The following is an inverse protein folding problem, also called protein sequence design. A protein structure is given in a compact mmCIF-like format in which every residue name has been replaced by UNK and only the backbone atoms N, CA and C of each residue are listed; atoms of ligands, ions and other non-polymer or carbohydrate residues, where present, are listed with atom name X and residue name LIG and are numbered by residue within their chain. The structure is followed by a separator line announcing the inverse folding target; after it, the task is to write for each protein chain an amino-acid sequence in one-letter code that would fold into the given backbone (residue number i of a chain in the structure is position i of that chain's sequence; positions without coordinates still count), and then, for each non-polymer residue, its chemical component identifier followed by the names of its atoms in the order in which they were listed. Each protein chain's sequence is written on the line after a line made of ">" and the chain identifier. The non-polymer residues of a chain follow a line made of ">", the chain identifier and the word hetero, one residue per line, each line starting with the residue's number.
data_IF_521319572011
#
_entry.id   IF_521319572011
#
_cell.length_a   1.000
_cell.length_b   1.000
_cell.length_c   1.000
_cell.angle_alpha   90.00
_cell.angle_beta   90.00
_cell.angle_gamma   90.00
#
_symmetry.space_group_name_H-M   'P 1'
#
loop_
_entity.id
_entity.type
_entity.pdbx_description
1 polymer ?
#
# COMPACT_ATOMS: atom_id res chain seq x y z
N UNK A 1 -0.10 15.02 -4.49
CA UNK A 1 0.00 15.49 -3.30
C UNK A 1 0.04 14.77 -2.37
N UNK A 2 0.05 15.17 -1.33
CA UNK A 2 -0.11 14.16 -0.05
C UNK A 2 -1.07 13.55 0.28
N UNK A 3 -2.30 14.45 0.06
CA UNK A 3 -3.49 13.83 -0.05
C UNK A 3 -3.98 12.77 -0.43
N UNK A 4 -3.54 12.17 -1.27
CA UNK A 4 -3.55 11.18 -2.49
C UNK A 4 -2.57 10.22 -1.51
N UNK A 5 -1.52 10.57 -1.34
CA UNK A 5 -0.51 9.47 -0.27
C UNK A 5 -1.12 9.25 0.59
N UNK A 6 -1.37 9.98 1.54
CA UNK A 6 -2.42 10.10 3.02
C UNK A 6 -3.66 8.75 2.87
N UNK A 7 -4.53 9.27 1.35
CA UNK A 7 -5.52 8.40 1.22
C UNK A 7 -5.60 7.11 0.94
N UNK A 8 -4.42 7.00 0.27
CA UNK A 8 -3.65 5.67 -0.21
C UNK A 8 -3.50 4.40 1.07
N UNK A 9 -2.71 5.25 2.15
CA UNK A 9 -2.13 4.48 3.16
C UNK A 9 -3.25 4.41 4.39
N UNK A 10 -4.04 5.33 4.34
CA UNK A 10 -5.07 4.81 5.16
C UNK A 10 -6.32 4.09 4.59
N UNK A 11 -6.40 4.11 3.34
CA UNK A 11 -7.35 2.43 2.61
C UNK A 11 -6.71 1.16 2.58
N UNK A 12 -5.20 1.55 2.71
CA UNK A 12 -4.74 -0.01 3.23
C UNK A 12 -4.57 -0.21 4.50
N UNK A 13 -4.58 0.98 5.26
CA UNK A 13 -4.61 0.54 6.96
C UNK A 13 -6.20 -0.04 6.81
N UNK A 14 -7.65 0.54 6.48
CA UNK A 14 -8.42 0.26 6.60
C UNK A 14 -8.71 -1.62 6.11
N UNK A 15 -7.82 -1.48 4.98
CA UNK A 15 -8.02 -3.47 4.32
C UNK A 15 -7.63 -4.40 5.40
N UNK A 16 -6.25 -3.95 5.96
CA UNK A 16 -5.89 -4.86 7.14
C UNK A 16 -7.03 -4.88 8.11
N UNK A 17 -7.39 -3.91 9.15
CA UNK A 17 -8.48 -4.06 9.80
C UNK A 17 -9.62 -4.56 9.62
N UNK A 18 -10.30 -4.52 8.44
CA UNK A 18 -11.27 -5.35 7.78
C UNK A 18 -10.76 -6.76 7.64
N UNK A 19 -9.49 -7.41 6.49
CA UNK A 19 -9.27 -8.21 6.17
C UNK A 19 -8.21 -9.14 7.27
N UNK A 20 -7.34 -8.51 7.69
CA UNK A 20 -6.53 -9.04 8.25
C UNK A 20 -5.63 -8.73 7.13
N UNK A 21 -5.25 -8.23 6.30
CA UNK A 21 -4.12 -7.60 5.12
C UNK A 21 -4.70 -7.24 4.08
N UNK A 22 -3.38 -6.94 3.27
CA UNK A 22 -3.13 -6.26 2.06
C UNK A 22 -2.37 -6.44 1.24
N UNK A 23 -3.05 -6.82 0.02
CA UNK A 23 -1.59 -7.03 -1.26
C UNK A 23 -0.94 -5.92 -1.49
N UNK A 24 -0.61 -5.84 -2.71
CA UNK A 24 0.46 -5.06 -3.68
C UNK A 24 -0.54 -5.06 -4.92
N UNK A 25 -1.37 -6.04 -5.14
CA UNK A 25 -2.47 -5.76 -6.00
C UNK A 25 -3.34 -5.11 -5.39
N UNK A 26 -3.65 -4.99 -4.60
CA UNK A 26 -4.85 -4.42 -3.61
C UNK A 26 -4.09 -2.57 -3.96
N UNK A 27 -2.97 -2.61 -3.46
CA UNK A 27 -2.39 -1.03 -3.54
C UNK A 27 -2.08 -0.50 -4.83
N UNK A 28 -1.96 -1.32 -6.13
CA UNK A 28 -1.77 -0.87 -7.52
C UNK A 28 -3.47 -0.34 -7.47
N UNK A 29 -4.60 -1.37 -7.05
CA UNK A 29 -5.81 -0.81 -7.55
C UNK A 29 -6.07 0.38 -7.02
N UNK A 30 -5.77 0.69 -5.80
CA UNK A 30 -5.94 2.08 -4.88
C UNK A 30 -5.34 2.88 -6.36
N UNK A 31 -4.22 3.23 -6.85
CA UNK A 31 -3.72 3.76 -7.51
C UNK A 31 -3.66 3.94 -8.65
N UNK A 32 -4.86 3.12 -8.76
CA UNK A 32 -4.90 3.03 -10.53
C UNK A 32 -4.12 2.50 -11.67
N UNK A 33 -3.29 1.75 -10.64
CA UNK A 33 -2.24 1.23 -11.82
C UNK A 33 -2.33 -0.56 -12.04
N UNK A 34 -1.95 -0.69 -13.72
CA UNK A 34 -2.24 -2.14 -13.64
C UNK A 34 -1.35 -2.71 -12.79
N UNK A 35 -1.81 -4.07 -12.62
CA UNK A 35 -1.42 -5.14 -11.99
C UNK A 35 -1.32 -6.12 -12.51
N UNK A 36 -0.62 -7.34 -11.89
CA UNK A 36 -0.73 -8.84 -12.54
C UNK A 36 -1.45 -9.58 -11.14
N UNK A 37 -1.75 -10.62 -11.34
CA UNK A 37 -2.37 -11.87 -10.91
C UNK A 37 -1.35 -12.22 -9.78
N UNK A 38 -0.13 -12.41 -9.82
CA UNK A 38 0.67 -12.63 -9.20
C UNK A 38 0.76 -11.46 -7.66
N UNK A 39 0.82 -10.30 -8.07
CA UNK A 39 0.90 -8.56 -6.97
C UNK A 39 0.04 -9.19 -5.86
N UNK A 40 -1.17 -10.16 -5.92
CA UNK A 40 -2.18 -10.84 -4.87
C UNK A 40 -1.53 -11.60 -3.84
N UNK A 41 -0.58 -12.07 -4.35
CA UNK A 41 0.29 -12.93 -3.37
C UNK A 41 1.18 -12.28 -2.86
N UNK A 42 2.03 -11.47 -2.65
CA UNK A 42 2.28 -10.58 -1.53
C UNK A 42 1.79 -9.42 -1.49
N UNK A 43 2.06 -8.95 -0.23
CA UNK A 43 1.40 -7.56 0.19
C UNK A 43 2.16 -7.71 2.26
N UNK A 44 1.34 -7.08 2.81
CA UNK A 44 1.45 -6.98 4.21
C UNK A 44 0.10 -7.15 5.28
N UNK A 45 0.39 -7.71 6.75
CA UNK A 45 -0.18 -8.04 7.26
C UNK A 45 0.05 -6.78 8.30
N UNK A 46 0.87 -6.27 8.54
CA UNK A 46 0.83 -4.63 9.30
C UNK A 46 1.46 -3.58 8.06
N UNK A 47 1.32 -2.39 8.89
CA UNK A 47 2.38 -1.38 7.86
C UNK A 47 3.32 -0.46 8.90
N UNK A 48 3.46 -1.42 10.06
CA UNK A 48 4.73 -0.92 10.70
C UNK A 48 6.05 -0.53 9.99
N UNK A 49 6.08 1.19 10.22
CA UNK A 49 7.39 1.88 9.63
C UNK A 49 6.99 2.19 8.18
N UNK A 50 5.87 2.09 7.82
CA UNK A 50 5.34 3.27 6.78
C UNK A 50 5.20 4.68 6.79
N UNK A 51 5.33 5.10 5.68
CA UNK A 51 5.69 6.40 6.40
C UNK A 51 5.56 7.40 4.80
N UNK A 52 5.13 8.69 4.90
CA UNK A 52 4.94 9.31 3.32
C UNK A 52 6.16 10.37 3.23
N UNK A 53 7.15 10.29 2.69
CA UNK A 53 8.18 11.13 2.13
C UNK A 53 7.75 11.70 0.84
N UNK A 54 8.32 13.43 2.05
CA UNK A 54 8.98 14.74 0.83
C UNK A 54 9.91 14.43 -0.16
N UNK A 55 9.39 14.19 -1.18
CA UNK A 55 10.68 14.59 -2.69
C UNK A 55 10.25 15.68 -3.76
N UNK A 56 11.20 15.85 -4.64
CA UNK A 56 11.09 17.08 -5.35
C UNK A 56 10.50 16.77 -6.64
N UNK A 57 9.00 17.22 -6.50
CA UNK A 57 7.45 17.21 -7.67
C UNK A 57 6.84 16.35 -6.70
N UNK A 58 6.59 16.51 -5.31
CA UNK A 58 5.76 15.51 -4.77
C UNK A 58 5.76 14.66 -3.59
N UNK A 59 5.72 13.84 -3.89
CA UNK A 59 5.62 12.95 -2.05
C UNK A 59 5.43 11.74 -2.83
N UNK A 60 6.04 10.87 -1.70
CA UNK A 60 6.24 9.22 -2.05
C UNK A 60 6.04 7.98 -1.18
N UNK A 61 5.11 7.21 -1.17
CA UNK A 61 4.87 6.54 -0.30
C UNK A 61 5.64 5.22 0.04
N UNK A 62 6.62 5.58 1.49
CA UNK A 62 7.28 4.69 2.13
C UNK A 62 6.68 3.20 2.57
N UNK A 63 6.93 2.36 2.28
CA UNK A 63 6.46 0.84 2.63
C UNK A 63 7.33 -0.11 3.26
N UNK A 64 7.24 -0.90 4.14
CA UNK A 64 8.26 -1.83 4.50
C UNK A 64 7.65 -2.67 3.49
N UNK A 65 8.85 -3.96 3.48
CA UNK A 65 9.19 -4.83 2.73
C UNK A 65 7.75 -6.10 2.55
N UNK A 66 7.27 -6.22 1.14
CA UNK A 66 6.08 -6.87 1.21
C UNK A 66 6.19 -8.60 1.74
N UNK A 67 5.50 -9.09 2.07
CA UNK A 67 5.95 -10.54 2.46
C UNK A 67 5.01 -11.49 1.66
N UNK A 68 4.66 -12.76 1.76
CA UNK A 68 3.98 -13.60 0.86
C UNK A 68 2.57 -13.66 1.83
N UNK A 69 1.84 -13.51 1.07
CA UNK A 69 0.28 -13.52 1.58
C UNK A 69 -0.38 -15.31 1.77
N UNK A 70 -1.04 -15.95 2.34
CA UNK A 70 -1.51 -17.17 2.80
C UNK A 70 -2.79 -17.00 2.32
#
# INVERSE_FOLDING_TARGET
>A
FRGDADDTLSQMYDAIRQYGQVSVGDLWDLMGVSNESTDYNYGWYNLDGAFIKGIPGGYRLMLPRPVPLR
#
